data_IF_532999962028
#
_entry.id   IF_532999962028
#
_cell.length_a   1.000
_cell.length_b   1.000
_cell.length_c   1.000
_cell.angle_alpha   90.00
_cell.angle_beta   90.00
_cell.angle_gamma   90.00
#
_symmetry.space_group_name_H-M   'P 1'
#
loop_
_entity.id
_entity.type
_entity.pdbx_description
1 polymer ?
#
# COMPACT_ATOMS: atom_id res chain seq x y z
N UNK A 1 30.59 -29.08 0.37
CA UNK A 1 30.10 -27.57 -0.33
C UNK A 1 28.97 -27.13 -0.57
N UNK A 2 28.51 -27.82 -1.39
CA UNK A 2 27.53 -27.86 -1.89
C UNK A 2 25.85 -28.29 -0.78
N UNK A 3 26.20 -28.79 -0.11
CA UNK A 3 25.40 -29.49 1.47
C UNK A 3 25.11 -28.29 2.55
N UNK A 4 25.94 -27.65 2.59
CA UNK A 4 26.12 -26.80 4.01
C UNK A 4 25.20 -25.50 3.15
N UNK A 5 25.59 -24.97 2.26
CA UNK A 5 24.52 -24.00 1.38
C UNK A 5 23.25 -23.72 1.16
N UNK A 6 22.91 -25.88 0.71
CA UNK A 6 21.54 -26.08 0.76
C UNK A 6 20.98 -26.30 2.30
N UNK A 7 21.45 -26.87 3.39
CA UNK A 7 20.98 -26.38 4.38
C UNK A 7 20.72 -24.88 4.88
N UNK A 8 21.31 -24.07 4.92
CA UNK A 8 21.81 -22.78 5.40
C UNK A 8 20.38 -21.61 4.52
N UNK A 9 20.24 -22.18 2.94
CA UNK A 9 19.56 -21.45 2.35
C UNK A 9 17.68 -21.96 2.56
N UNK A 10 17.86 -23.39 3.30
CA UNK A 10 16.45 -23.59 3.64
C UNK A 10 16.16 -23.38 5.23
N UNK A 11 17.21 -22.99 5.94
CA UNK A 11 17.32 -22.35 7.35
C UNK A 11 16.84 -21.20 7.29
N UNK A 12 17.44 -20.62 6.56
CA UNK A 12 17.11 -19.26 6.02
C UNK A 12 15.31 -18.79 4.99
N UNK A 13 15.16 -19.43 4.66
CA UNK A 13 13.75 -19.61 4.20
C UNK A 13 12.80 -20.15 5.01
N UNK A 14 13.22 -20.99 5.76
CA UNK A 14 12.19 -21.40 6.91
C UNK A 14 11.52 -20.30 8.16
N UNK A 15 13.33 -19.17 8.70
CA UNK A 15 13.02 -18.63 9.24
C UNK A 15 12.16 -17.23 9.04
N UNK A 16 12.69 -16.55 7.82
CA UNK A 16 11.81 -15.75 7.32
C UNK A 16 10.42 -15.78 6.92
N UNK A 17 10.03 -17.29 6.84
CA UNK A 17 8.60 -17.57 6.46
C UNK A 17 7.66 -17.80 8.30
N UNK A 18 8.57 -18.06 9.38
CA UNK A 18 7.60 -18.23 10.68
C UNK A 18 7.66 -16.81 11.07
N UNK A 19 8.39 -16.08 10.94
CA UNK A 19 9.00 -14.62 11.01
C UNK A 19 7.61 -14.05 10.68
N UNK A 20 7.12 -14.12 9.02
CA UNK A 20 6.05 -13.65 8.38
C UNK A 20 4.73 -14.18 8.81
N UNK A 21 4.65 -15.02 9.44
CA UNK A 21 3.19 -16.20 9.44
C UNK A 21 3.01 -15.41 11.17
N UNK A 22 3.86 -15.30 12.08
CA UNK A 22 3.79 -14.66 13.12
C UNK A 22 3.58 -13.18 13.61
N UNK A 23 4.24 -12.71 12.71
CA UNK A 23 3.84 -11.00 12.38
C UNK A 23 2.41 -11.19 11.81
N UNK A 24 1.99 -12.04 10.73
CA UNK A 24 0.46 -11.78 10.29
C UNK A 24 -0.23 -12.51 11.18
N UNK A 25 -0.37 -13.01 12.53
CA UNK A 25 -1.00 -13.95 13.08
C UNK A 25 -1.12 -12.69 14.11
N UNK A 26 -0.13 -12.16 14.99
CA UNK A 26 0.09 -10.96 15.62
C UNK A 26 -1.29 -9.62 15.11
N UNK A 27 -0.57 -9.13 14.19
CA UNK A 27 -1.49 -8.09 13.71
C UNK A 27 -2.87 -8.25 12.95
N UNK A 28 -3.05 -9.71 12.59
CA UNK A 28 -4.44 -10.06 12.04
C UNK A 28 -5.06 -10.56 13.24
N UNK A 29 -4.88 -11.14 14.55
CA UNK A 29 -5.32 -11.35 15.61
C UNK A 29 -5.83 -9.84 16.58
N UNK A 30 -4.83 -8.82 16.79
CA UNK A 30 -5.02 -7.73 16.84
C UNK A 30 -6.43 -6.75 16.56
N UNK A 31 -6.68 -7.30 14.67
CA UNK A 31 -7.84 -6.56 14.13
C UNK A 31 -8.88 -6.95 14.67
N UNK A 32 -8.75 -8.18 14.16
CA UNK A 32 -10.03 -9.35 14.79
C UNK A 32 -10.32 -8.92 16.21
N UNK A 33 -9.33 -8.69 17.06
CA UNK A 33 -10.08 -8.39 18.38
C UNK A 33 -10.65 -6.70 18.22
N UNK A 34 -9.90 -5.87 17.36
CA UNK A 34 -10.85 -4.10 17.61
C UNK A 34 -11.85 -4.78 16.92
N UNK A 35 -12.03 -5.24 15.40
CA UNK A 35 -13.53 -5.53 15.39
C UNK A 35 -14.77 -6.19 16.03
N UNK A 36 -14.21 -6.76 16.80
CA UNK A 36 -14.93 -7.97 17.94
C UNK A 36 -15.24 -6.94 18.82
N UNK A 37 -14.66 -6.49 19.54
CA UNK A 37 -14.80 -5.03 20.86
C UNK A 37 -15.82 -3.83 20.27
N UNK A 38 -15.55 -3.72 19.18
CA UNK A 38 -16.68 -2.30 18.78
C UNK A 38 -17.62 -3.07 18.27
N UNK A 39 -17.92 -4.03 17.74
CA UNK A 39 -18.98 -4.72 17.56
C UNK A 39 -20.04 -4.95 19.06
N UNK A 40 -19.34 -5.65 20.25
CA UNK A 40 -19.55 -5.95 21.27
C UNK A 40 -20.36 -4.26 22.05
N UNK A 41 -19.58 -3.82 21.74
CA UNK A 41 -20.06 -1.81 22.05
C UNK A 41 -21.09 -1.91 21.26
N UNK A 42 -21.52 -1.88 20.37
CA UNK A 42 -22.38 -1.47 19.26
C UNK A 42 -23.61 -2.20 20.33
N UNK A 43 -23.21 -3.76 20.10
CA UNK A 43 -24.81 -4.45 20.64
C UNK A 43 -24.73 -4.42 21.84
N UNK A 44 -24.11 -3.75 22.86
CA UNK A 44 -25.00 -3.26 24.52
C UNK A 44 -25.40 -2.06 23.94
N UNK A 45 -25.50 -1.24 23.20
CA UNK A 45 -25.54 0.20 22.95
C UNK A 45 -26.78 -0.12 21.86
N UNK A 46 -26.94 -0.97 21.17
CA UNK A 46 -28.17 -1.22 19.88
C UNK A 46 -29.25 -2.16 20.40
N UNK A 47 -28.93 -2.75 21.52
CA UNK A 47 -29.68 -3.98 22.42
C UNK A 47 -30.72 -4.58 21.32
N UNK A 48 -30.27 -4.96 20.40
CA UNK A 48 -30.75 -5.88 18.90
C UNK A 48 -31.58 -7.30 19.94
N UNK A 49 -32.50 -7.79 19.30
CA UNK A 49 -33.23 -8.75 19.53
C UNK A 49 -32.42 -10.20 19.41
N UNK A 50 -32.38 -10.92 20.03
CA UNK A 50 -31.84 -12.45 19.60
C UNK A 50 -30.41 -12.34 20.30
N UNK A 51 -30.22 -11.67 21.35
CA UNK A 51 -28.74 -11.66 22.06
C UNK A 51 -28.33 -12.58 23.37
N UNK A 52 -29.42 -13.79 22.87
CA UNK A 52 -29.50 -14.90 24.21
C UNK A 52 -28.41 -16.19 23.01
N UNK A 53 -28.95 -16.05 21.88
CA UNK A 53 -28.18 -16.59 20.73
C UNK A 53 -26.57 -16.07 20.77
N UNK A 54 -26.49 -14.92 21.02
CA UNK A 54 -24.82 -14.20 20.80
C UNK A 54 -24.33 -14.93 22.05
N UNK A 55 -24.64 -14.68 23.46
CA UNK A 55 -23.41 -15.32 24.24
C UNK A 55 -23.87 -16.83 24.58
N UNK A 56 -24.93 -17.56 23.99
CA UNK A 56 -24.66 -18.84 23.41
C UNK A 56 -23.40 -19.39 22.91
N UNK A 57 -23.18 -18.81 21.57
CA UNK A 57 -21.93 -18.75 20.72
C UNK A 57 -20.88 -17.60 20.69
N UNK A 58 -20.85 -17.16 22.48
CA UNK A 58 -19.37 -16.05 21.84
C UNK A 58 -18.44 -16.64 21.75
N UNK A 59 -17.52 -17.60 22.05
CA UNK A 59 -16.48 -18.57 21.69
C UNK A 59 -16.70 -18.36 20.47
N UNK A 60 -17.56 -19.38 19.81
CA UNK A 60 -17.91 -19.49 18.20
C UNK A 60 -17.31 -17.85 17.32
N UNK A 61 -18.03 -16.98 17.87
CA UNK A 61 -18.07 -15.90 17.36
C UNK A 61 -16.69 -15.21 17.66
N UNK A 62 -16.67 -15.00 18.49
CA UNK A 62 -14.74 -14.14 18.88
C UNK A 62 -13.82 -15.02 17.69
N UNK A 63 -13.92 -16.68 17.98
CA UNK A 63 -12.75 -17.27 16.89
C UNK A 63 -12.80 -16.91 16.15
N UNK A 64 -14.27 -16.61 15.24
CA UNK A 64 -14.14 -16.19 13.76
C UNK A 64 -13.94 -14.75 13.52
N UNK A 65 -13.94 -13.92 14.56
CA UNK A 65 -13.54 -12.38 14.51
C UNK A 65 -11.87 -12.72 14.27
N UNK A 66 -10.89 -13.75 15.17
CA UNK A 66 -9.87 -13.83 15.37
C UNK A 66 -9.25 -14.26 13.55
N UNK A 67 -10.22 -15.50 13.17
CA UNK A 67 -9.94 -15.96 12.51
C UNK A 67 -9.91 -15.13 10.59
N UNK A 68 -10.85 -14.17 10.84
CA UNK A 68 -11.48 -13.18 9.83
C UNK A 68 -10.56 -12.28 9.92
N UNK A 69 -9.56 -11.51 11.10
CA UNK A 69 -8.75 -10.92 11.54
C UNK A 69 -7.26 -10.87 10.22
N UNK A 70 -7.01 -12.54 11.02
CA UNK A 70 -5.95 -12.97 10.35
C UNK A 70 -5.95 -13.22 8.73
N UNK A 71 -7.29 -13.39 8.30
CA UNK A 71 -7.55 -13.58 6.74
C UNK A 71 -7.12 -12.63 6.20
N UNK A 72 -7.72 -11.21 6.31
CA UNK A 72 -7.83 -9.82 5.84
C UNK A 72 -6.15 -9.49 6.26
N UNK A 73 -5.74 -10.14 7.16
CA UNK A 73 -4.13 -9.48 6.82
C UNK A 73 -3.44 -10.36 6.06
N UNK A 74 -3.76 -11.71 6.02
CA UNK A 74 -2.78 -12.47 4.50
C UNK A 74 -3.32 -11.92 3.34
N UNK A 75 -5.07 -11.20 2.98
CA UNK A 75 -4.90 -10.80 1.91
C UNK A 75 -4.65 -9.37 1.06
N UNK A 76 -4.56 -8.51 2.46
CA UNK A 76 -3.40 -7.40 2.75
C UNK A 76 -2.55 -7.00 1.69
N UNK A 77 -1.44 -8.77 2.65
CA UNK A 77 0.25 -9.34 2.30
C UNK A 77 -0.05 -9.46 0.38
N UNK A 78 -1.37 -10.19 -0.18
CA UNK A 78 -1.67 -10.28 -0.79
C UNK A 78 -1.88 -8.96 -2.06
N UNK A 79 -2.19 -8.26 -1.94
CA UNK A 79 -2.59 -7.36 -2.41
C UNK A 79 -1.36 -6.48 -3.05
N UNK A 80 -0.41 -5.82 -2.88
CA UNK A 80 0.34 -5.59 -3.69
C UNK A 80 1.25 -6.13 -5.07
N UNK A 81 1.10 -7.45 -5.10
CA UNK A 81 1.18 -8.07 -6.73
C UNK A 81 0.14 -8.19 -7.39
N UNK A 82 -1.11 -7.65 -6.94
CA UNK A 82 -2.07 -7.77 -7.96
C UNK A 82 -2.27 -6.03 -8.69
N UNK A 83 -1.30 -6.00 -9.52
CA UNK A 83 -0.89 -4.90 -10.11
C UNK A 83 -2.04 -4.66 -11.36
N UNK A 84 -3.34 -4.75 -11.26
CA UNK A 84 -4.12 -5.28 -11.90
C UNK A 84 -5.00 -4.22 -11.74
N UNK A 85 -5.07 -3.77 -13.73
CA UNK A 85 -5.89 -2.17 -14.33
C UNK A 85 -7.43 -2.79 -13.93
N UNK A 86 -7.86 -3.93 -13.13
CA UNK A 86 -9.17 -3.69 -12.59
C UNK A 86 -9.38 -2.56 -11.32
N UNK A 87 -8.63 -1.97 -10.79
CA UNK A 87 -8.68 -1.21 -9.96
C UNK A 87 -8.20 0.27 -10.12
N UNK A 88 -8.44 0.47 -11.08
CA UNK A 88 -8.48 2.15 -12.06
C UNK A 88 -9.46 2.33 -12.09
N UNK A 89 -9.86 3.59 -12.12
CA UNK A 89 -11.04 4.13 -12.38
C UNK A 89 -12.36 4.16 -12.40
N UNK A 90 -13.28 3.87 -13.52
CA UNK A 90 -14.67 3.43 -13.29
C UNK A 90 -14.87 1.56 -12.55
N UNK A 91 -14.05 1.04 -12.79
CA UNK A 91 -13.96 -0.11 -12.33
C UNK A 91 -13.76 -0.40 -10.39
N UNK A 92 -13.11 0.94 -10.31
CA UNK A 92 -13.22 0.46 -8.68
C UNK A 92 -14.32 0.74 -8.09
N UNK A 93 -14.70 2.02 -8.68
CA UNK A 93 -16.66 2.10 -8.64
C UNK A 93 -17.74 1.55 -8.70
N UNK A 94 -17.16 0.54 -9.68
CA UNK A 94 -18.48 -0.58 -9.75
C UNK A 94 -17.96 -1.72 -8.30
N UNK A 95 -16.93 -1.68 -8.26
CA UNK A 95 -16.35 -3.17 -7.03
C UNK A 95 -17.30 -2.08 -5.95
N UNK A 96 -17.29 -0.56 -5.38
CA UNK A 96 -17.74 -0.53 -4.38
C UNK A 96 -19.39 -0.11 -4.32
N UNK A 97 -20.21 -0.85 -5.36
CA UNK A 97 -21.36 -0.61 -5.46
C UNK A 97 -21.88 -2.09 -5.47
N UNK A 98 -20.78 -3.12 -6.08
CA UNK A 98 -21.22 -4.55 -5.88
C UNK A 98 -20.72 -5.26 -4.39
N UNK A 99 -20.57 -4.64 -3.64
CA UNK A 99 -19.41 -4.58 -2.48
C UNK A 99 -21.07 -4.07 -1.64
N UNK A 100 -21.33 -3.13 -1.68
CA UNK A 100 -22.66 -2.28 -1.44
C UNK A 100 -24.04 -2.99 -1.43
N UNK A 101 -23.87 -3.63 -2.58
CA UNK A 101 -24.98 -4.19 -2.82
C UNK A 101 -24.87 -5.65 -2.43
N UNK A 102 -23.69 -6.53 -2.23
CA UNK A 102 -23.61 -7.72 -1.46
C UNK A 102 -24.45 -7.17 -0.14
N UNK A 103 -23.45 -6.12 0.73
CA UNK A 103 -24.03 -6.24 1.79
C UNK A 103 -25.30 -5.72 2.46
N UNK A 104 -26.31 -4.87 1.88
CA UNK A 104 -27.28 -4.74 1.67
C UNK A 104 -28.56 -5.84 1.68
N UNK A 105 -27.99 -6.79 0.37
CA UNK A 105 -28.28 -8.08 0.59
C UNK A 105 -28.28 -8.76 1.69
N UNK A 106 -27.10 -8.72 1.79
CA UNK A 106 -26.55 -10.29 3.68
C UNK A 106 -27.54 -9.21 4.62
N UNK A 107 -27.63 -8.37 4.97
CA UNK A 107 -28.29 -7.20 5.63
C UNK A 107 -29.91 -7.87 5.86
N UNK A 108 -30.24 -8.04 4.92
CA UNK A 108 -31.31 -8.79 4.58
C UNK A 108 -32.16 -10.03 5.09
N UNK A 109 -30.85 -11.06 4.71
CA UNK A 109 -31.10 -12.68 5.33
C UNK A 109 -31.08 -12.93 6.61
N UNK A 110 -30.47 -11.66 7.37
CA UNK A 110 -29.31 -12.03 8.38
C UNK A 110 -30.29 -11.62 9.48
N UNK A 111 -30.22 -12.25 10.93
CA UNK A 111 -30.68 -11.97 12.57
C UNK A 111 -30.04 -10.49 12.90
N UNK A 112 -31.02 -9.40 13.23
CA UNK A 112 -30.43 -7.94 14.21
C UNK A 112 -28.43 -7.80 14.73
N UNK A 113 -28.89 -9.22 15.76
CA UNK A 113 -27.94 -8.77 16.35
C UNK A 113 -26.47 -8.87 14.96
N UNK A 114 -26.72 -9.88 14.10
CA UNK A 114 -25.90 -10.56 13.36
C UNK A 114 -25.41 -9.06 12.24
N UNK A 115 -26.54 -8.48 11.53
CA UNK A 115 -26.13 -7.79 11.31
C UNK A 115 -25.26 -6.00 11.29
N UNK A 116 -25.85 -5.82 13.07
CA UNK A 116 -25.27 -4.64 13.75
C UNK A 116 -23.56 -4.77 13.60
N UNK A 117 -23.55 -6.55 14.30
CA UNK A 117 -22.08 -6.85 14.22
C UNK A 117 -21.20 -6.55 12.65
N UNK A 118 -21.64 -6.98 11.29
CA UNK A 118 -21.35 -6.99 9.89
C UNK A 118 -21.21 -5.20 10.16
N UNK A 119 -22.12 -4.42 10.50
CA UNK A 119 -22.13 -3.25 9.74
C UNK A 119 -21.30 -2.55 10.51
N UNK A 120 -20.72 -2.63 12.50
CA UNK A 120 -19.83 -1.99 12.77
C UNK A 120 -18.36 -2.73 12.26
N UNK A 121 -18.36 -3.54 12.42
CA UNK A 121 -17.21 -4.23 11.51
C UNK A 121 -16.53 -3.51 9.89
N UNK A 122 -17.47 -3.47 9.54
CA UNK A 122 -17.24 -2.93 8.20
C UNK A 122 -17.08 -1.20 8.39
N UNK A 123 -17.67 -0.85 9.20
CA UNK A 123 -16.93 1.24 9.64
C UNK A 123 -15.85 1.14 9.85
N UNK A 124 -15.44 0.12 11.13
CA UNK A 124 -14.05 0.05 11.88
C UNK A 124 -13.20 0.05 10.92
N UNK A 125 -13.38 -0.82 9.65
CA UNK A 125 -12.37 -1.28 8.30
C UNK A 125 -12.19 -0.13 7.65
N UNK A 126 -13.50 0.79 7.17
CA UNK A 126 -13.07 2.31 6.81
C UNK A 126 -12.67 2.73 7.40
N UNK A 127 -13.02 2.87 8.74
CA UNK A 127 -12.23 4.13 9.63
C UNK A 127 -10.47 3.94 9.61
N UNK A 128 -10.19 2.53 9.80
CA UNK A 128 -8.84 2.11 9.52
C UNK A 128 -8.08 2.50 8.54
N UNK A 129 -9.18 2.04 7.46
CA UNK A 129 -8.41 2.92 5.73
C UNK A 129 -8.09 3.92 5.76
N UNK A 130 -9.23 5.23 6.20
CA UNK A 130 -9.39 6.47 6.33
C UNK A 130 -8.11 6.87 7.03
N UNK A 131 -7.80 6.24 8.43
CA UNK A 131 -6.69 7.06 9.01
C UNK A 131 -5.10 6.36 8.46
N UNK A 132 -5.25 5.22 8.22
CA UNK A 132 -3.56 5.05 7.14
C UNK A 132 -3.62 5.66 5.88
N UNK A 133 -4.72 6.17 5.04
CA UNK A 133 -4.55 6.91 4.01
C UNK A 133 -4.46 8.58 4.74
N UNK A 134 -4.70 8.99 5.60
CA UNK A 134 -4.54 10.26 6.10
C UNK A 134 -2.92 10.46 6.85
N UNK A 135 -3.01 9.13 7.35
CA UNK A 135 -1.38 9.42 8.09
C UNK A 135 -0.25 9.19 6.91
N UNK A 136 -0.35 8.33 5.58
CA UNK A 136 0.62 8.20 4.61
C UNK A 136 0.09 9.79 3.75
N UNK A 137 -0.99 10.17 3.21
CA UNK A 137 -1.10 11.56 2.74
C UNK A 137 -0.17 12.38 3.92
N UNK A 138 0.11 12.79 5.24
CA UNK A 138 0.94 13.64 6.07
C UNK A 138 2.02 13.36 5.48
N UNK A 139 2.74 12.02 5.71
CA UNK A 139 4.09 11.36 5.59
C UNK A 139 4.43 11.66 4.47
N UNK A 140 3.28 11.52 3.04
CA UNK A 140 3.94 12.49 1.87
C UNK A 140 4.17 13.76 1.50
N UNK A 141 2.97 14.08 2.63
CA UNK A 141 3.48 15.92 1.97
C UNK A 141 4.32 16.29 3.24
N UNK A 142 4.60 15.76 4.27
CA UNK A 142 6.33 16.41 5.17
C UNK A 142 7.30 15.78 4.21
N UNK A 143 7.34 14.40 3.65
CA UNK A 143 8.57 14.49 2.84
C UNK A 143 8.69 14.80 1.55
N UNK A 144 7.55 15.74 1.02
CA UNK A 144 7.66 16.53 -0.06
C UNK A 144 7.62 17.72 0.20
N UNK A 145 7.46 18.23 1.59
CA UNK A 145 7.66 19.59 1.97
C UNK A 145 8.76 20.06 2.91
N UNK A 146 9.28 19.04 3.36
CA UNK A 146 10.71 18.77 4.26
C UNK A 146 12.19 18.56 3.06
N UNK A 147 11.60 18.17 2.23
CA UNK A 147 12.47 18.73 0.59
C UNK A 147 13.09 20.19 0.50
N UNK A 148 13.11 20.87 1.36
CA UNK A 148 13.72 21.90 0.84
C UNK A 148 14.47 21.84 -0.64
N UNK A 149 14.05 21.92 -1.93
CA UNK A 149 14.59 21.37 -3.53
C UNK A 149 13.81 20.21 -3.67
N UNK A 150 13.32 20.59 -4.81
CA UNK A 150 11.83 19.46 -5.53
C UNK A 150 13.35 18.85 -5.92
N UNK A 151 13.62 17.26 -5.43
CA UNK A 151 14.64 16.31 -6.32
C UNK A 151 13.15 15.19 -6.84
N UNK A 152 12.68 15.20 -8.12
CA UNK A 152 12.60 14.54 -8.91
C UNK A 152 13.34 13.11 -9.45
N UNK A 153 12.84 11.91 -8.84
CA UNK A 153 13.67 10.55 -9.06
C UNK A 153 12.54 10.03 -10.19
N UNK A 154 13.20 10.00 -11.31
CA UNK A 154 12.64 8.55 -12.67
C UNK A 154 13.16 7.51 -12.91
N UNK A 155 12.50 6.68 -12.58
CA UNK A 155 13.16 5.20 -12.66
C UNK A 155 13.46 4.85 -14.40
N UNK A 156 14.51 4.14 -14.43
CA UNK A 156 15.39 4.15 -16.05
C UNK A 156 15.39 2.53 -16.05
N UNK A 157 14.29 2.25 -17.25
CA UNK A 157 14.39 0.53 -17.31
C UNK A 157 15.52 -0.12 -17.56
N UNK A 158 16.79 0.86 -18.60
CA UNK A 158 18.05 0.28 -18.54
C UNK A 158 18.79 1.50 -18.54
N UNK A 159 20.42 0.96 -17.90
CA UNK A 159 21.40 1.94 -18.16
C UNK A 159 21.59 2.44 -19.13
N UNK A 160 21.52 3.78 -19.27
CA UNK A 160 22.04 4.62 -20.41
C UNK A 160 23.40 4.14 -20.82
N UNK A 161 23.64 4.03 -22.13
CA UNK A 161 24.93 3.46 -22.63
C UNK A 161 26.08 4.04 -23.35
N UNK A 162 25.75 5.14 -23.46
CA UNK A 162 26.87 6.82 -23.34
C UNK A 162 25.78 8.29 -23.03
N UNK A 163 26.13 9.37 -22.42
CA UNK A 163 25.82 10.33 -22.52
C UNK A 163 24.70 10.80 -23.41
N UNK A 164 25.04 10.62 -24.47
CA UNK A 164 23.81 11.19 -25.49
C UNK A 164 22.57 10.63 -24.96
N UNK A 165 22.63 9.36 -24.99
CA UNK A 165 21.79 8.41 -24.80
C UNK A 165 20.62 8.89 -23.35
N UNK A 166 21.28 9.19 -22.39
CA UNK A 166 20.95 9.98 -21.45
C UNK A 166 20.44 11.45 -21.43
N UNK A 167 21.24 12.06 -22.34
CA UNK A 167 20.47 13.64 -22.67
C UNK A 167 19.15 13.65 -23.66
N UNK A 168 18.80 12.38 -24.69
CA UNK A 168 18.17 12.17 -25.44
C UNK A 168 16.60 11.61 -24.30
N UNK A 169 17.24 10.69 -23.45
CA UNK A 169 16.33 10.65 -22.59
C UNK A 169 15.48 11.44 -21.83
N UNK A 170 16.32 12.24 -21.18
CA UNK A 170 16.03 13.88 -20.76
C UNK A 170 14.84 14.54 -21.68
N UNK A 171 15.38 14.67 -23.26
CA UNK A 171 14.55 15.69 -23.88
C UNK A 171 13.31 15.21 -23.86
N UNK A 172 13.53 13.63 -24.09
CA UNK A 172 12.09 12.87 -24.25
C UNK A 172 10.92 12.90 -23.26
N UNK A 173 11.50 13.01 -22.22
CA UNK A 173 10.89 13.35 -20.93
C UNK A 173 10.41 14.95 -21.22
N UNK A 174 10.94 15.63 -21.45
CA UNK A 174 11.11 17.12 -20.77
C UNK A 174 9.51 17.43 -21.97
N UNK A 175 10.05 16.65 -23.13
CA UNK A 175 8.73 17.10 -24.69
C UNK A 175 7.22 16.08 -24.18
N UNK A 176 7.72 15.06 -23.64
CA UNK A 176 6.19 13.96 -23.06
C UNK A 176 5.34 14.95 -21.94
N UNK A 177 6.22 16.08 -20.85
CA UNK A 177 5.33 16.56 -20.05
C UNK A 177 5.52 18.07 -20.92
N UNK A 178 5.41 18.31 -21.71
CA UNK A 178 5.43 19.86 -22.51
C UNK A 178 6.18 20.97 -21.33
N UNK A 179 7.47 20.09 -21.10
CA UNK A 179 8.28 21.20 -19.82
C UNK A 179 9.53 21.47 -20.85
N UNK A 180 9.58 23.27 -21.28
CA UNK A 180 10.43 23.69 -21.75
C UNK A 180 12.44 23.55 -21.13
N UNK A 181 12.79 22.89 -22.16
CA UNK A 181 14.37 22.33 -21.65
C UNK A 181 15.49 23.25 -22.29
N UNK A 182 16.12 23.93 -21.18
CA UNK A 182 17.25 24.43 -21.50
C UNK A 182 18.67 24.06 -21.10
N UNK A 183 19.54 23.94 -21.82
CA UNK A 183 21.02 23.50 -21.48
C UNK A 183 21.97 24.27 -20.87
N UNK A 184 22.31 24.82 -19.24
CA UNK A 184 23.16 25.62 -18.89
C UNK A 184 24.81 24.82 -19.27
N UNK A 185 24.83 23.57 -18.56
CA UNK A 185 25.94 22.76 -18.67
C UNK A 185 25.59 21.61 -19.02
N UNK A 186 25.68 20.58 -21.11
CA UNK A 186 26.02 19.69 -20.94
C UNK A 186 26.88 18.64 -20.40
N UNK A 187 26.93 18.46 -19.74
CA UNK A 187 27.27 17.57 -18.36
C UNK A 187 27.02 16.52 -17.61
N UNK A 188 27.75 15.35 -17.01
CA UNK A 188 26.97 14.44 -16.26
C UNK A 188 27.40 14.80 -15.20
N UNK A 189 26.83 15.52 -13.47
CA UNK A 189 25.54 15.81 -13.49
C UNK A 189 25.40 17.08 -14.33
N UNK A 190 24.28 17.14 -15.44
CA UNK A 190 24.26 18.49 -16.34
C UNK A 190 23.02 19.47 -15.40
N UNK A 191 23.30 20.56 -15.93
CA UNK A 191 22.61 22.21 -15.24
C UNK A 191 21.67 22.32 -16.22
N UNK A 192 20.73 22.26 -16.26
CA UNK A 192 19.78 22.77 -17.35
C UNK A 192 18.13 23.77 -16.60
N UNK A 193 17.54 24.61 -17.48
CA UNK A 193 16.99 25.04 -16.92
C UNK A 193 15.90 24.81 -17.54
N UNK A 194 14.42 24.06 -16.32
CA UNK A 194 13.54 23.93 -16.49
C UNK A 194 12.18 24.72 -16.22
N UNK A 195 11.31 25.28 -17.42
CA UNK A 195 10.40 26.34 -17.26
C UNK A 195 10.92 27.61 -16.36
N UNK A 196 12.30 27.60 -16.80
CA UNK A 196 13.28 29.04 -16.76
C UNK A 196 13.82 28.57 -14.94
N UNK A 197 14.16 28.23 -14.51
CA UNK A 197 14.45 27.76 -13.30
C UNK A 197 15.30 26.63 -13.39
N UNK A 198 16.71 26.63 -12.81
CA UNK A 198 17.66 26.05 -12.71
C UNK A 198 18.21 24.76 -11.82
N UNK A 199 18.05 23.96 -12.47
CA UNK A 199 18.07 21.96 -11.78
C UNK A 199 19.61 21.47 -12.44
N UNK A 200 19.89 20.80 -11.23
CA UNK A 200 20.98 19.65 -11.62
C UNK A 200 20.21 17.93 -11.92
N UNK A 201 20.66 17.60 -13.04
CA UNK A 201 20.58 16.67 -13.47
C UNK A 201 21.62 15.32 -13.17
N UNK A 202 21.11 14.65 -12.65
CA UNK A 202 22.32 13.32 -12.05
C UNK A 202 21.91 12.17 -12.64
N UNK A 203 22.68 11.18 -13.14
CA UNK A 203 22.27 9.36 -13.15
C UNK A 203 22.83 8.86 -11.69
N UNK A 204 21.55 8.32 -11.15
CA UNK A 204 21.58 7.85 -9.86
C UNK A 204 21.60 6.41 -10.03
N UNK A 205 22.49 5.47 -9.31
CA UNK A 205 22.34 3.61 -9.20
C UNK A 205 21.32 3.78 -7.53
N UNK A 206 20.47 3.10 -7.77
CA UNK A 206 19.74 2.92 -6.19
C UNK A 206 19.86 1.34 -5.98
N UNK A 207 20.04 0.62 -4.94
CA UNK A 207 19.69 -0.93 -4.82
C UNK A 207 18.45 -1.36 -3.84
N UNK A 208 17.52 -1.66 -4.83
CA UNK A 208 16.03 -2.70 -4.50
C UNK A 208 16.17 -3.93 -4.54
N UNK A 209 15.20 -4.83 -4.03
CA UNK A 209 15.37 -6.09 -3.77
C UNK A 209 15.04 -6.47 -5.38
N UNK A 210 15.77 -6.61 -6.11
CA UNK A 210 15.86 -7.31 -7.43
C UNK A 210 16.66 -7.02 -8.29
N UNK A 211 17.92 -6.30 -7.86
CA UNK A 211 19.14 -5.56 -8.26
C UNK A 211 18.95 -3.78 -8.39
N UNK A 212 20.28 -3.61 -9.40
CA UNK A 212 20.40 -2.24 -9.01
C UNK A 212 19.65 -1.72 -10.06
N UNK A 213 18.93 -0.34 -9.74
CA UNK A 213 17.86 0.56 -10.52
C UNK A 213 18.45 1.95 -10.65
N UNK A 214 18.47 2.14 -11.73
CA UNK A 214 19.22 3.62 -12.47
C UNK A 214 18.02 4.12 -12.46
N UNK A 215 18.39 5.67 -12.05
CA UNK A 215 17.30 6.79 -12.13
C UNK A 215 18.00 8.19 -12.30
N UNK A 216 17.01 8.92 -13.11
CA UNK A 216 17.42 10.14 -13.48
C UNK A 216 16.90 11.15 -12.46
N UNK A 217 18.22 11.87 -11.34
CA UNK A 217 17.66 12.28 -10.08
C UNK A 217 17.80 13.96 -10.30
N UNK A 218 16.53 14.76 -10.84
CA UNK A 218 16.41 16.15 -11.31
C UNK A 218 16.13 17.09 -9.76
N UNK A 219 16.71 17.75 -9.36
CA UNK A 219 16.99 18.64 -8.62
C UNK A 219 16.92 20.46 -8.55
N UNK A 220 16.06 20.91 -7.98
CA UNK A 220 16.14 22.09 -8.58
C UNK A 220 17.12 22.95 -7.26
N UNK A 221 18.06 23.78 -8.13
CA UNK A 221 18.91 24.81 -7.77
C UNK A 221 18.73 25.99 -7.17
N UNK A 222 18.53 26.32 -6.23
CA UNK A 222 17.88 27.62 -5.48
C UNK A 222 18.92 29.21 -5.44
#
# INVERSE_FOLDING_TARGET
MKENQRKEHRFNCNFIQEEGLTEILKKGSLLGMMMFISSLVTLRLAAPEGLETFWSLFLVILLSYLAAGCLLQLIRGFTPQLDSAWFRGAAAVSWCYLLLFFLTFLTWRLPSFVRAMLLTSAAVLLLLKEAEYRYLKKVAKDLNSSAAGRTLIIDLDEKPRSPEAFFDLLETYCRKSSVTLEYVKKDIPATVKLEGRLHTVALTESYMYGGPVWSMEIREIL
#
